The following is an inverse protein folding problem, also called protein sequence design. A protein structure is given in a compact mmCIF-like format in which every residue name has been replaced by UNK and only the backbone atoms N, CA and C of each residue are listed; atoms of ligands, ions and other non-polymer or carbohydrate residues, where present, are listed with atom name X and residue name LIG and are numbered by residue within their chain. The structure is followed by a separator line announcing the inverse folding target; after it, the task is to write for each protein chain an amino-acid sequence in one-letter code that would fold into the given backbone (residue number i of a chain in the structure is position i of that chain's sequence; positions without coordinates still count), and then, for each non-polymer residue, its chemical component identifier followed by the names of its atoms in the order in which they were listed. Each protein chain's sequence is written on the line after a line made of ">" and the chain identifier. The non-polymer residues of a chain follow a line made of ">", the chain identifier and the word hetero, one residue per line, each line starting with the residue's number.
data_IF_345381824323
#
_entry.id   IF_345381824323
#
_cell.length_a   1.000
_cell.length_b   1.000
_cell.length_c   1.000
_cell.angle_alpha   90.00
_cell.angle_beta   90.00
_cell.angle_gamma   90.00
#
_symmetry.space_group_name_H-M   'P 1'
#
loop_
_entity.id
_entity.type
_entity.pdbx_description
1 polymer ?
#
# COMPACT_ATOMS: atom_id res chain seq x y z
N UNK A 1 -5.64 12.71 24.68
CA UNK A 1 -4.83 12.42 23.34
C UNK A 1 -6.64 13.01 23.19
N UNK A 2 -6.85 13.31 21.93
CA UNK A 2 -7.49 14.21 20.54
C UNK A 2 -7.53 13.51 19.52
N UNK A 3 -8.35 12.36 18.90
CA UNK A 3 -8.54 11.67 17.85
C UNK A 3 -9.50 12.25 17.09
N UNK A 4 -9.31 13.19 16.29
CA UNK A 4 -10.60 13.41 14.90
C UNK A 4 -10.73 11.86 13.99
N UNK A 5 -10.30 10.98 13.62
CA UNK A 5 -10.78 10.10 13.95
C UNK A 5 -10.58 9.54 11.88
N UNK A 6 -9.58 10.68 11.78
CA UNK A 6 -8.83 10.21 9.95
C UNK A 6 -7.16 10.50 10.15
N UNK A 7 -6.70 10.04 8.95
CA UNK A 7 -5.87 9.68 8.49
C UNK A 7 -5.75 9.86 6.92
N UNK A 8 -4.31 10.18 6.88
CA UNK A 8 -3.75 10.47 5.14
C UNK A 8 -3.49 9.07 4.63
N UNK A 9 -4.41 8.07 3.61
CA UNK A 9 -4.06 7.02 3.00
C UNK A 9 -3.64 7.38 1.80
N UNK A 10 -2.85 5.85 1.72
CA UNK A 10 -1.80 6.16 0.09
C UNK A 10 -2.95 5.45 -0.59
N UNK A 11 -3.29 5.77 -1.52
CA UNK A 11 -4.24 4.93 -2.59
C UNK A 11 -3.70 4.82 -3.88
N UNK A 12 -3.06 3.76 -4.87
CA UNK A 12 -2.89 4.13 -6.40
C UNK A 12 -4.62 4.10 -6.92
N UNK A 13 -3.78 4.98 -8.12
CA UNK A 13 -5.27 5.73 -9.31
C UNK A 13 -4.93 4.56 -10.27
N UNK A 14 -5.35 3.57 -10.86
CA UNK A 14 -4.70 2.97 -12.02
C UNK A 14 -4.73 4.06 -13.55
N UNK A 15 -5.62 4.87 -13.50
CA UNK A 15 -6.27 5.79 -14.67
C UNK A 15 -5.76 6.82 -14.21
N UNK A 16 -4.95 7.34 -13.34
CA UNK A 16 -3.99 8.34 -13.35
C UNK A 16 -2.42 8.11 -12.80
N UNK A 17 -2.52 6.70 -12.88
CA UNK A 17 -1.14 5.59 -12.98
C UNK A 17 -0.12 6.57 -11.47
N UNK A 18 -0.68 7.17 -10.59
CA UNK A 18 -0.17 8.09 -9.40
C UNK A 18 -0.63 7.77 -7.92
N UNK A 19 0.02 7.30 -7.11
CA UNK A 19 0.07 7.22 -5.65
C UNK A 19 -0.49 8.61 -4.83
N UNK A 20 -1.77 8.71 -4.58
CA UNK A 20 -2.08 9.77 -3.77
C UNK A 20 -2.63 9.50 -2.33
N UNK A 21 -2.13 10.50 -1.63
CA UNK A 21 -2.57 10.58 0.04
C UNK A 21 -4.15 11.16 -0.12
N UNK A 22 -5.10 10.16 0.13
CA UNK A 22 -6.29 10.86 0.32
C UNK A 22 -6.55 10.73 1.65
N UNK A 23 -7.08 12.10 2.26
CA UNK A 23 -7.81 12.09 3.71
C UNK A 23 -8.83 11.52 3.85
N UNK A 24 -9.07 10.15 4.91
CA UNK A 24 -10.04 8.99 4.81
C UNK A 24 -10.40 8.98 6.56
N UNK A 25 -11.42 8.37 6.94
CA UNK A 25 -11.87 8.16 8.38
C UNK A 25 -10.98 6.75 8.42
N UNK A 26 -10.13 6.62 9.49
CA UNK A 26 -9.56 5.46 9.58
C UNK A 26 -10.17 4.52 10.68
N UNK A 27 -9.93 3.20 10.19
CA UNK A 27 -10.57 1.68 11.20
C UNK A 27 -10.69 1.70 12.30
N UNK A 28 -11.78 1.05 12.76
CA UNK A 28 -11.89 0.89 14.73
C UNK A 28 -10.36 0.37 14.99
N UNK A 29 -9.58 -0.21 14.21
CA UNK A 29 -8.25 -1.14 14.91
C UNK A 29 -7.45 0.25 15.16
N UNK A 30 -7.16 1.00 14.39
CA UNK A 30 -6.36 1.98 14.42
C UNK A 30 -7.01 2.97 15.27
N UNK A 31 -8.37 3.45 15.56
CA UNK A 31 -8.89 3.92 16.50
C UNK A 31 -8.23 3.38 17.98
N UNK A 32 -8.20 2.33 17.87
CA UNK A 32 -8.19 1.97 19.16
C UNK A 32 -6.81 1.70 19.48
N UNK A 33 -5.98 1.36 18.81
CA UNK A 33 -3.99 1.44 18.87
C UNK A 33 -3.97 2.95 19.15
N UNK A 34 -4.26 4.20 18.65
CA UNK A 34 -4.27 5.58 18.86
C UNK A 34 -4.94 5.68 20.17
N UNK A 35 -6.02 5.26 20.88
CA UNK A 35 -6.63 5.12 22.24
C UNK A 35 -5.02 4.55 23.45
N UNK A 36 -5.05 3.59 22.62
CA UNK A 36 -3.86 2.55 23.46
C UNK A 36 -2.55 3.33 23.39
N UNK A 37 -2.19 4.36 22.87
CA UNK A 37 -0.74 5.21 23.65
C UNK A 37 -1.23 6.25 24.27
N UNK A 38 -2.88 6.35 24.97
CA UNK A 38 -2.69 7.56 25.58
C UNK A 38 -2.27 6.69 27.32
N UNK A 39 -2.55 5.05 27.50
CA UNK A 39 -2.12 4.43 28.38
C UNK A 39 -0.96 3.52 28.76
N UNK A 40 0.34 4.82 28.15
CA UNK A 40 1.61 3.87 28.47
C UNK A 40 2.72 4.04 29.19
N UNK A 41 2.15 5.61 29.84
CA UNK A 41 3.10 6.05 31.10
C UNK A 41 2.10 6.11 32.23
N UNK A 42 1.09 6.35 32.02
CA UNK A 42 -0.25 6.53 33.10
C UNK A 42 -1.30 6.49 32.91
N UNK A 43 -2.68 6.73 33.09
CA UNK A 43 -4.05 6.26 32.77
C UNK A 43 -4.17 7.53 31.97
N UNK A 44 -4.34 7.45 30.82
CA UNK A 44 -4.70 8.29 30.03
C UNK A 44 -6.53 8.40 29.65
N UNK A 45 -6.92 10.05 28.74
CA UNK A 45 -8.20 9.93 28.30
C UNK A 45 -7.93 10.10 26.79
N UNK A 46 -8.42 9.59 26.04
CA UNK A 46 -8.57 9.55 24.37
C UNK A 46 -10.38 10.22 24.12
N UNK A 47 -10.26 11.66 23.59
CA UNK A 47 -11.39 12.09 23.52
C UNK A 47 -11.66 11.73 21.54
N UNK A 48 -12.54 10.94 20.96
CA UNK A 48 -13.13 10.90 20.08
C UNK A 48 -13.66 12.00 19.34
N UNK A 49 -13.17 12.68 18.46
CA UNK A 49 -13.95 14.22 17.45
C UNK A 49 -14.94 13.69 16.65
N UNK A 50 -16.00 12.14 16.85
CA UNK A 50 -16.43 11.37 16.20
C UNK A 50 -17.74 10.77 16.96
N UNK A 51 -18.83 10.67 16.55
CA UNK A 51 -19.53 9.98 17.57
C UNK A 51 -19.28 8.19 17.14
N UNK A 52 -19.97 7.71 18.40
CA UNK A 52 -19.99 6.32 19.26
C UNK A 52 -20.64 5.77 17.62
N UNK A 53 -21.98 5.80 17.05
CA UNK A 53 -22.66 5.42 15.95
C UNK A 53 -21.34 5.30 14.59
N UNK A 54 -20.80 6.55 14.34
CA UNK A 54 -19.73 6.55 12.51
C UNK A 54 -18.54 5.64 13.34
N UNK A 55 -18.52 5.32 14.79
CA UNK A 55 -17.11 4.53 15.23
C UNK A 55 -17.47 2.85 14.22
N UNK A 56 -18.49 2.76 15.13
CA UNK A 56 -19.53 1.27 14.97
C UNK A 56 -19.48 1.12 13.78
N UNK A 57 -19.80 2.69 12.81
CA UNK A 57 -19.96 1.87 10.95
C UNK A 57 -18.90 1.76 10.60
N UNK A 58 -17.43 2.14 11.00
CA UNK A 58 -16.56 1.94 10.02
C UNK A 58 -15.64 0.38 9.74
N UNK A 59 -15.20 0.60 9.04
CA UNK A 59 -14.49 -0.74 9.09
C UNK A 59 -13.54 -0.87 10.01
N UNK A 60 -13.75 -2.65 10.63
CA UNK A 60 -13.07 -3.22 11.53
C UNK A 60 -11.32 -3.21 11.89
N UNK A 61 -10.61 -3.47 10.58
CA UNK A 61 -9.58 -3.07 9.89
C UNK A 61 -9.15 -2.18 8.81
N UNK A 62 -7.90 -1.35 8.72
CA UNK A 62 -7.27 -1.13 7.09
C UNK A 62 -7.13 -1.93 5.93
N UNK A 63 -7.24 -1.52 4.95
CA UNK A 63 -7.31 -2.59 3.88
C UNK A 63 -5.93 -2.89 3.99
N UNK A 64 -4.89 -3.93 3.73
CA UNK A 64 -3.48 -4.12 3.61
C UNK A 64 -2.86 -3.28 2.25
N UNK A 65 -1.80 -2.65 2.47
CA UNK A 65 -1.00 -2.04 1.75
C UNK A 65 -1.24 -2.77 -0.02
N UNK A 66 -0.99 -3.95 0.31
CA UNK A 66 -0.80 -4.69 -1.48
C UNK A 66 -2.32 -4.39 -2.15
N UNK A 67 -3.20 -4.08 -1.73
CA UNK A 67 -4.88 -3.90 -1.74
C UNK A 67 -4.63 -2.28 -2.85
N UNK A 68 -4.31 -2.02 -2.30
CA UNK A 68 -4.39 -0.27 -2.42
C UNK A 68 -2.89 0.58 -2.92
N UNK A 69 -2.05 0.13 -2.94
CA UNK A 69 -0.88 0.66 -2.97
C UNK A 69 -0.20 -0.10 -5.06
N UNK A 70 0.58 0.70 -5.80
CA UNK A 70 0.48 0.18 -6.80
C UNK A 70 1.53 -1.18 -7.05
N UNK A 71 1.17 -1.85 -7.55
CA UNK A 71 1.87 -3.70 -7.59
C UNK A 71 3.34 -3.47 -8.60
N UNK A 72 3.50 -2.26 -8.86
CA UNK A 72 4.80 -2.32 -9.80
C UNK A 72 6.00 -2.80 -9.13
N UNK A 73 6.29 -1.88 -7.79
CA UNK A 73 7.56 -1.94 -6.85
C UNK A 73 7.84 -3.61 -6.42
N UNK A 74 6.32 -3.65 -5.82
CA UNK A 74 6.25 -4.88 -5.51
C UNK A 74 7.01 -6.38 -6.55
N UNK A 75 6.42 -6.20 -7.55
CA UNK A 75 6.74 -7.26 -8.95
C UNK A 75 8.11 -6.82 -9.36
N UNK A 76 8.79 -5.49 -9.48
CA UNK A 76 10.26 -5.31 -9.33
C UNK A 76 10.80 -6.36 -8.39
N UNK A 77 10.65 -5.70 -7.41
CA UNK A 77 11.06 -6.62 -5.79
C UNK A 77 11.31 -8.08 -5.90
N UNK A 78 10.14 -8.47 -6.27
CA UNK A 78 10.18 -10.02 -6.23
C UNK A 78 10.87 -10.62 -7.45
N UNK A 79 10.81 -9.88 -8.21
CA UNK A 79 11.55 -10.40 -9.71
C UNK A 79 13.75 -10.48 -8.94
N UNK A 80 13.64 -9.36 -8.67
CA UNK A 80 15.18 -8.97 -8.16
C UNK A 80 15.58 -9.93 -6.88
N UNK A 81 14.51 -10.92 -6.41
CA UNK A 81 14.66 -11.33 -5.02
C UNK A 81 14.62 -12.50 -5.73
N UNK A 82 14.27 -13.18 -6.69
CA UNK A 82 14.08 -14.59 -7.39
C UNK A 82 12.82 -15.25 -6.74
N UNK A 83 11.52 -14.70 -6.03
CA UNK A 83 10.86 -14.92 -5.18
C UNK A 83 9.54 -15.86 -6.29
N UNK A 84 9.51 -16.00 -7.41
CA UNK A 84 8.73 -16.29 -8.69
C UNK A 84 7.50 -15.49 -8.80
N UNK A 85 6.64 -15.59 -9.58
CA UNK A 85 5.28 -14.47 -9.42
C UNK A 85 4.74 -14.04 -9.14
N UNK A 86 3.95 -13.25 -9.20
CA UNK A 86 3.21 -12.32 -8.15
C UNK A 86 1.98 -12.99 -7.81
N UNK A 87 1.70 -13.59 -9.09
CA UNK A 87 0.31 -14.35 -9.42
C UNK A 87 0.37 -15.66 -8.56
N UNK A 88 1.60 -16.73 -8.17
CA UNK A 88 1.48 -17.67 -7.88
C UNK A 88 1.94 -17.72 -6.04
N UNK A 89 2.21 -16.50 -5.70
CA UNK A 89 2.60 -16.26 -4.48
C UNK A 89 1.35 -16.40 -3.23
N UNK A 90 1.84 -17.00 -2.32
CA UNK A 90 0.79 -17.42 -1.14
C UNK A 90 0.05 -15.94 -0.46
N UNK A 91 -0.28 -15.34 -0.54
CA UNK A 91 -0.61 -14.04 -0.14
C UNK A 91 -1.32 -14.54 0.84
N UNK A 92 -1.81 -13.73 2.11
CA UNK A 92 -2.67 -13.62 3.15
C UNK A 92 -3.91 -13.24 1.82
N UNK A 93 -4.01 -11.72 1.58
CA UNK A 93 -4.78 -10.86 0.75
C UNK A 93 -3.94 -10.92 -0.42
N UNK A 94 -4.95 -11.56 -1.70
CA UNK A 94 -4.52 -11.64 -2.82
C UNK A 94 -4.90 -10.42 -3.21
N UNK A 95 -3.94 -9.80 -4.17
CA UNK A 95 -4.64 -8.69 -4.91
C UNK A 95 -5.03 -8.95 -6.07
N UNK A 96 -5.84 -8.31 -6.74
CA UNK A 96 -6.54 -8.22 -7.55
C UNK A 96 -6.22 -8.75 -8.96
N UNK A 97 -6.60 -9.39 -10.70
CA UNK A 97 -6.02 -9.43 -11.64
C UNK A 97 -5.80 -8.52 -12.27
N UNK A 98 -6.07 -7.65 -12.08
CA UNK A 98 -6.35 -6.15 -12.89
C UNK A 98 -5.08 -4.90 -12.15
N UNK A 99 -4.92 -5.16 -10.92
CA UNK A 99 -4.28 -4.38 -10.01
C UNK A 99 -2.65 -5.32 -10.86
N UNK A 100 -2.24 -6.36 -10.81
CA UNK A 100 -1.67 -7.55 -11.24
C UNK A 100 -0.85 -6.85 -12.54
N UNK A 101 -2.30 -6.65 -13.58
CA UNK A 101 -1.70 -6.49 -14.74
C UNK A 101 -1.77 -5.05 -15.02
N UNK A 102 -2.08 -4.03 -14.56
CA UNK A 102 -1.46 -2.70 -14.43
C UNK A 102 -0.36 -2.35 -13.88
N UNK A 103 0.16 -3.47 -12.70
CA UNK A 103 1.84 -3.40 -12.23
C UNK A 103 2.77 -4.09 -13.15
N UNK A 104 2.39 -4.78 -14.32
CA UNK A 104 3.04 -5.36 -15.31
C UNK A 104 3.29 -4.47 -15.94
N UNK A 105 2.53 -4.00 -16.62
CA UNK A 105 2.13 -2.77 -17.69
C UNK A 105 3.14 -1.83 -17.37
N UNK A 106 2.95 -1.08 -16.57
CA UNK A 106 3.79 -0.01 -16.26
C UNK A 106 5.31 -0.59 -15.77
N UNK A 107 6.08 -1.61 -15.93
CA UNK A 107 7.61 -2.32 -15.95
C UNK A 107 7.68 -2.62 -16.45
N UNK A 108 7.12 -2.99 -17.91
CA UNK A 108 6.84 -2.94 -19.41
C UNK A 108 7.35 -1.53 -19.95
N UNK A 109 6.38 -0.48 -19.61
CA UNK A 109 6.47 0.63 -20.16
C UNK A 109 8.08 1.29 -20.12
N UNK A 110 8.55 0.89 -18.63
CA UNK A 110 9.35 1.58 -18.38
C UNK A 110 10.62 0.81 -18.59
N UNK A 111 10.63 -0.28 -19.59
CA UNK A 111 11.97 -1.27 -19.72
C UNK A 111 12.22 -2.00 -18.57
N UNK A 112 11.65 -1.76 -17.42
CA UNK A 112 12.24 -3.14 -16.14
C UNK A 112 11.96 -4.48 -16.53
N UNK A 113 11.11 -4.72 -17.54
CA UNK A 113 10.88 -5.52 -17.62
C UNK A 113 10.42 -6.21 -19.21
N UNK A 114 11.17 -7.31 -19.81
CA UNK A 114 11.23 -7.61 -21.10
C UNK A 114 9.25 -8.07 -21.62
N UNK A 115 9.39 -8.78 -22.55
CA UNK A 115 8.11 -9.60 -22.97
C UNK A 115 7.43 -10.52 -22.67
N UNK A 116 8.82 -11.28 -22.18
CA UNK A 116 8.11 -12.64 -21.39
C UNK A 116 8.05 -12.16 -19.62
N UNK A 117 8.22 -11.18 -19.17
CA UNK A 117 8.20 -10.74 -17.90
C UNK A 117 9.60 -11.02 -17.19
N UNK A 118 11.21 -10.91 -17.96
CA UNK A 118 11.78 -11.44 -17.41
C UNK A 118 13.05 -9.64 -16.89
N UNK A 119 13.25 -9.90 -15.76
CA UNK A 119 14.12 -8.87 -15.25
C UNK A 119 15.25 -8.44 -16.21
N UNK A 120 14.97 -7.02 -16.73
CA UNK A 120 16.22 -7.00 -17.67
C UNK A 120 17.33 -6.10 -16.65
N UNK A 121 18.05 -5.55 -17.29
CA UNK A 121 19.47 -4.82 -16.80
C UNK A 121 18.97 -3.48 -15.86
N UNK A 122 18.30 -3.02 -16.92
CA UNK A 122 17.39 -1.71 -16.37
C UNK A 122 16.70 -1.82 -15.03
N UNK A 123 16.06 -3.05 -15.12
CA UNK A 123 14.88 -3.29 -14.17
C UNK A 123 15.79 -3.75 -12.85
N UNK A 124 17.04 -4.46 -13.26
CA UNK A 124 17.87 -4.50 -12.31
C UNK A 124 18.74 -3.50 -11.73
N UNK A 125 18.59 -2.71 -11.95
CA UNK A 125 19.28 -1.07 -11.79
C UNK A 125 18.44 -0.60 -10.98
N UNK A 126 17.17 -0.32 -11.53
CA UNK A 126 15.98 0.08 -10.83
C UNK A 126 15.77 -0.13 -9.12
N UNK A 127 15.54 -1.63 -9.40
CA UNK A 127 15.15 -2.43 -8.04
C UNK A 127 16.21 -2.16 -6.45
N UNK A 128 17.37 -1.62 -6.56
CA UNK A 128 18.76 -0.91 -5.80
C UNK A 128 17.91 -0.29 -4.90
N UNK A 129 16.94 1.09 -6.14
CA UNK A 129 16.55 1.91 -5.14
C UNK A 129 15.32 1.52 -4.27
N UNK A 130 15.24 2.14 -2.83
CA UNK A 130 14.33 1.92 -2.30
C UNK A 130 12.86 3.12 -2.45
N UNK A 131 12.69 3.57 -3.94
CA UNK A 131 11.97 4.73 -4.67
C UNK A 131 11.29 4.51 -5.39
N UNK A 132 10.04 5.39 -5.78
CA UNK A 132 9.16 5.08 -6.94
C UNK A 132 9.65 4.61 -8.16
N UNK A 133 8.95 3.22 -8.64
CA UNK A 133 9.95 2.73 -9.82
C UNK A 133 9.95 3.26 -11.35
N UNK A 134 8.97 4.94 -11.12
CA UNK A 134 9.02 6.08 -12.17
C UNK A 134 10.26 6.84 -11.46
N UNK A 135 10.58 7.32 -10.78
CA UNK A 135 11.78 7.75 -9.89
C UNK A 135 12.71 7.01 -10.26
N UNK A 136 12.80 5.60 -9.90
CA UNK A 136 14.04 4.72 -10.58
C UNK A 136 14.08 4.30 -11.73
N UNK A 137 13.61 5.36 -12.26
CA UNK A 137 13.67 4.98 -13.97
C UNK A 137 14.63 6.28 -14.60
N UNK A 138 14.60 7.42 -13.89
CA UNK A 138 15.09 8.53 -14.25
C UNK A 138 16.67 8.93 -13.95
#
# INVERSE_FOLDING_TARGET
>A
MIDPGLARIKRYSPRQKLDRLHIEAISQASANQRQGRCGRIAAGICYRLYSESDFQSRATYTDPEILRASLSGVILRMLSLGLGRLEDFPFIDAPDAKSIADGWQQLTELGAVDKQRLLTDIGRQMSKWPIDVKLARM
#
